data_IF_965890992535
#
_entry.id   IF_965890992535
#
_cell.length_a   1.000
_cell.length_b   1.000
_cell.length_c   1.000
_cell.angle_alpha   90.00
_cell.angle_beta   90.00
_cell.angle_gamma   90.00
#
_symmetry.space_group_name_H-M   'P 1'
#
loop_
_entity.id
_entity.type
_entity.pdbx_description
1 polymer ?
#
# COMPACT_ATOMS: atom_id res chain seq x y z
N UNK A 1 8.14 8.73 12.51
CA UNK A 1 8.96 7.45 11.98
C UNK A 1 7.98 7.12 10.84
N UNK A 2 8.00 6.80 9.52
CA UNK A 2 7.94 6.57 7.99
C UNK A 2 7.09 5.32 8.41
N UNK A 3 5.91 4.24 9.15
CA UNK A 3 5.59 3.36 8.80
C UNK A 3 5.17 2.77 7.63
N UNK A 4 6.23 1.78 7.32
CA UNK A 4 5.68 0.83 6.12
C UNK A 4 4.99 -0.46 6.29
N UNK A 5 4.02 -0.34 4.73
CA UNK A 5 2.95 -1.85 4.99
C UNK A 5 2.99 -2.31 3.95
N UNK A 6 2.80 -3.85 4.53
CA UNK A 6 2.93 -4.68 3.07
C UNK A 6 1.61 -5.10 3.04
N UNK A 7 1.24 -5.53 1.51
CA UNK A 7 0.68 -6.23 0.99
C UNK A 7 -0.32 -6.95 1.90
N UNK A 8 -1.96 -7.46 1.73
CA UNK A 8 -2.41 -8.03 2.76
C UNK A 8 -3.00 -7.20 4.57
N UNK A 9 -1.79 -6.46 4.23
CA UNK A 9 -2.13 -5.73 5.65
C UNK A 9 -3.58 -4.66 5.74
N UNK A 10 -4.17 -4.07 6.84
CA UNK A 10 -4.99 -3.39 7.07
C UNK A 10 -4.60 -2.59 7.96
N UNK A 11 -3.94 -1.30 7.18
CA UNK A 11 -3.47 -0.08 8.52
C UNK A 11 -4.28 0.57 8.47
N UNK A 12 -5.85 0.48 8.00
CA UNK A 12 -6.80 1.25 7.95
C UNK A 12 -7.32 2.23 6.84
N UNK A 13 -7.86 3.56 6.99
CA UNK A 13 -8.51 4.53 5.59
C UNK A 13 -7.35 5.24 5.66
N UNK A 14 -6.96 5.42 4.33
CA UNK A 14 -5.68 6.33 4.07
C UNK A 14 -5.52 6.20 3.09
N UNK A 15 -4.35 7.27 2.31
CA UNK A 15 -3.86 7.40 1.01
C UNK A 15 -2.47 6.56 1.14
N UNK A 16 -1.99 5.41 0.42
CA UNK A 16 -0.90 4.99 0.44
C UNK A 16 -0.05 4.58 -0.77
N UNK A 17 1.16 5.01 -0.63
CA UNK A 17 2.43 5.31 -1.97
C UNK A 17 3.07 4.46 -1.52
N UNK A 18 3.12 3.38 -2.98
CA UNK A 18 4.21 2.84 -3.23
C UNK A 18 5.62 3.18 -3.19
N UNK A 19 6.34 2.94 -2.26
CA UNK A 19 7.91 3.32 -1.97
C UNK A 19 8.73 3.17 -3.40
N UNK A 20 8.25 2.52 -4.40
CA UNK A 20 9.05 2.39 -5.78
C UNK A 20 9.15 3.14 -6.92
N UNK A 21 7.63 2.99 -7.33
CA UNK A 21 7.04 3.59 -8.19
C UNK A 21 6.45 4.80 -7.96
N UNK A 22 6.07 4.60 -6.75
CA UNK A 22 5.11 5.98 -6.02
C UNK A 22 3.91 5.36 -6.49
N UNK A 23 3.47 4.38 -6.84
CA UNK A 23 1.86 4.10 -7.49
C UNK A 23 1.01 4.27 -6.00
N UNK A 24 0.14 4.92 -6.64
CA UNK A 24 -1.25 5.53 -4.94
C UNK A 24 -2.75 4.42 -4.57
N UNK A 25 -2.75 4.14 -3.92
CA UNK A 25 -3.76 3.43 -3.81
C UNK A 25 -4.81 3.81 -2.03
N UNK A 26 -5.63 4.29 -2.27
CA UNK A 26 -6.83 4.52 -1.64
C UNK A 26 -7.70 4.18 -0.95
N UNK A 27 -7.87 3.42 0.53
CA UNK A 27 -8.48 3.14 1.27
C UNK A 27 -9.49 3.48 2.05
N UNK A 28 -10.44 3.31 1.39
CA UNK A 28 -11.60 3.94 1.40
C UNK A 28 -12.56 2.89 2.89
N UNK A 29 -12.19 1.93 3.14
CA UNK A 29 -12.60 1.06 4.34
C UNK A 29 -11.48 0.42 5.12
N UNK A 30 -11.62 0.35 6.44
CA UNK A 30 -10.59 0.37 7.24
C UNK A 30 -10.34 -1.35 7.18
N UNK A 31 -11.71 -2.07 6.74
CA UNK A 31 -11.40 -3.48 6.54
C UNK A 31 -10.56 -3.78 5.12
N UNK A 32 -10.35 -2.67 4.19
CA UNK A 32 -9.52 -3.37 3.32
C UNK A 32 -8.06 -3.33 3.13
N UNK A 33 -7.50 -4.22 2.43
CA UNK A 33 -6.35 -4.68 2.26
C UNK A 33 -5.43 -4.06 1.25
N UNK A 34 -3.95 -4.10 1.88
CA UNK A 34 -3.12 -3.86 0.78
C UNK A 34 -2.98 -4.56 -0.71
N UNK A 35 -3.12 -4.06 -1.88
CA UNK A 35 -3.50 -4.71 -2.79
C UNK A 35 -2.32 -5.08 -3.56
N UNK A 36 -1.38 -6.02 -4.19
CA UNK A 36 -0.09 -5.78 -4.87
C UNK A 36 0.18 -4.64 -5.86
N UNK A 37 0.98 -4.34 -6.31
CA UNK A 37 1.36 -3.05 -7.05
C UNK A 37 1.57 -3.59 -8.45
N UNK A 38 0.58 -3.26 -9.03
CA UNK A 38 0.24 -3.04 -10.68
C UNK A 38 1.06 -2.79 -11.80
N UNK A 39 1.77 -1.69 -11.41
CA UNK A 39 2.78 -0.91 -12.08
C UNK A 39 4.54 -1.51 -11.35
N UNK A 40 4.24 -1.67 -10.30
CA UNK A 40 5.97 -2.11 -10.55
C UNK A 40 6.00 -3.72 -10.68
N UNK A 41 5.14 -4.61 -10.52
CA UNK A 41 5.17 -6.16 -10.64
C UNK A 41 5.93 -6.72 -9.54
N UNK A 42 6.20 -5.75 -8.40
CA UNK A 42 6.53 -7.19 -7.35
C UNK A 42 5.45 -7.73 -7.14
N UNK A 43 4.20 -8.28 -7.27
CA UNK A 43 3.50 -8.74 -6.59
C UNK A 43 3.06 -8.19 -5.48
N UNK A 44 3.22 -10.09 -4.41
CA UNK A 44 3.44 -9.91 -3.32
C UNK A 44 4.77 -9.11 -2.19
N UNK A 45 5.81 -8.83 -3.30
CA UNK A 45 6.67 -8.23 -2.49
C UNK A 45 6.70 -6.70 -2.21
N UNK A 46 5.42 -5.92 -2.23
CA UNK A 46 5.15 -4.30 -2.76
C UNK A 46 5.03 -3.67 -1.14
N UNK A 47 5.81 -3.00 -0.84
CA UNK A 47 5.70 -2.15 0.03
C UNK A 47 5.73 -0.67 0.22
N UNK A 48 4.11 0.26 0.88
CA UNK A 48 3.06 0.96 0.98
C UNK A 48 4.25 2.08 1.94
N UNK A 49 3.57 2.76 1.99
CA UNK A 49 4.07 4.00 2.73
C UNK A 49 3.04 5.10 3.09
N UNK A 50 2.68 5.65 3.74
CA UNK A 50 1.20 6.81 4.33
C UNK A 50 2.21 7.84 3.59
N UNK A 51 1.08 8.20 2.48
CA UNK A 51 1.17 9.75 1.82
C UNK A 51 -0.68 10.12 1.56
#
# INVERSE_FOLDING_TARGET
MSAKYNIGEKPGKGRYCCTRCNWTVNLDDDSDTLPPCGNCGRGQNTTYEKC
#
